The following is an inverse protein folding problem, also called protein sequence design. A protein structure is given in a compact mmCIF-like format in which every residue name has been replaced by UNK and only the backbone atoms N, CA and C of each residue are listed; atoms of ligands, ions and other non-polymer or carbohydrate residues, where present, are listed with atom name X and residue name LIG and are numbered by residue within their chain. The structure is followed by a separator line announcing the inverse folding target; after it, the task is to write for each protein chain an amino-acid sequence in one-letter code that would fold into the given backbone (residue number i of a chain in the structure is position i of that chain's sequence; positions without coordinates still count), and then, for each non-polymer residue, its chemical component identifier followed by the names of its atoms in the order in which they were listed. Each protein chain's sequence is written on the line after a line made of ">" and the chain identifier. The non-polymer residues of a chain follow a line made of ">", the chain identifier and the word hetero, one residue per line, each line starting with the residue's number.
data_IF_521518007010
#
_entry.id   IF_521518007010
#
_cell.length_a   1.000
_cell.length_b   1.000
_cell.length_c   1.000
_cell.angle_alpha   90.00
_cell.angle_beta   90.00
_cell.angle_gamma   90.00
#
_symmetry.space_group_name_H-M   'P 1'
#
loop_
_entity.id
_entity.type
_entity.pdbx_description
1 polymer ?
#
# COMPACT_ATOMS: atom_id res chain seq x y z
N UNK A 1 -1.37 -29.54 4.62
CA UNK A 1 -0.10 -28.86 4.34
C UNK A 1 -0.28 -27.26 4.72
N UNK A 2 0.44 -26.74 5.34
CA UNK A 2 -0.03 -25.85 6.04
C UNK A 2 1.25 -24.64 6.15
N UNK A 3 0.94 -23.47 5.17
CA UNK A 3 2.27 -22.62 4.69
C UNK A 3 1.44 -21.56 5.30
N UNK A 4 2.38 -20.06 5.46
CA UNK A 4 2.44 -18.82 6.60
C UNK A 4 3.58 -18.01 6.25
N UNK A 5 3.26 -16.94 5.97
CA UNK A 5 4.73 -15.71 6.70
C UNK A 5 4.43 -15.18 7.74
N UNK A 6 5.21 -15.40 8.54
CA UNK A 6 5.11 -14.86 9.61
C UNK A 6 5.37 -13.86 10.10
N UNK A 7 4.33 -12.83 10.88
CA UNK A 7 3.88 -11.52 10.79
C UNK A 7 4.49 -11.10 12.02
N UNK A 8 4.94 -11.98 13.29
CA UNK A 8 5.79 -11.70 14.64
C UNK A 8 7.43 -11.86 13.85
N UNK A 9 7.72 -12.54 13.25
CA UNK A 9 8.97 -12.37 12.72
C UNK A 9 9.46 -12.27 10.56
N UNK A 10 9.38 -10.87 10.29
CA UNK A 10 9.30 -10.81 9.08
C UNK A 10 10.22 -11.06 8.54
N UNK A 11 10.18 -11.74 6.85
CA UNK A 11 10.91 -12.30 6.09
C UNK A 11 10.70 -13.87 6.27
N UNK A 12 10.35 -14.31 7.12
CA UNK A 12 10.30 -15.98 7.62
C UNK A 12 8.95 -16.47 6.89
N UNK A 13 8.66 -17.37 5.88
CA UNK A 13 7.98 -18.31 5.34
C UNK A 13 8.01 -19.46 6.01
N UNK A 14 7.10 -19.90 6.89
CA UNK A 14 6.99 -21.54 7.47
C UNK A 14 6.10 -22.26 6.57
N UNK A 15 6.48 -23.53 6.32
CA UNK A 15 5.95 -24.88 5.72
C UNK A 15 5.78 -25.90 6.31
N UNK A 16 4.73 -26.33 6.80
CA UNK A 16 4.12 -27.90 7.58
C UNK A 16 3.85 -28.98 6.71
N UNK A 17 4.33 -30.04 6.79
CA UNK A 17 3.78 -30.82 6.25
C UNK A 17 3.56 -32.05 6.83
N UNK A 18 2.16 -32.22 6.97
CA UNK A 18 1.94 -33.34 8.02
C UNK A 18 1.18 -34.71 6.74
N UNK A 19 1.71 -35.99 7.57
CA UNK A 19 1.20 -36.92 7.12
C UNK A 19 0.14 -38.15 8.33
N UNK A 20 -1.17 -37.76 8.33
CA UNK A 20 -1.78 -38.79 9.05
C UNK A 20 -2.11 -40.22 8.95
N UNK A 21 -1.77 -40.67 9.26
CA UNK A 21 -1.77 -42.61 9.63
C UNK A 21 -3.06 -42.78 10.36
N UNK A 22 -4.02 -43.66 9.29
CA UNK A 22 -4.88 -44.29 10.05
C UNK A 22 -4.61 -45.97 11.40
N UNK A 23 -3.42 -46.00 11.01
CA UNK A 23 -2.81 -47.27 11.03
C UNK A 23 -1.45 -47.47 12.09
N UNK A 24 -1.20 -47.40 12.90
CA UNK A 24 0.24 -47.78 13.81
C UNK A 24 1.45 -48.33 13.22
N UNK A 25 0.79 -49.33 11.64
CA UNK A 25 2.25 -50.16 11.29
C UNK A 25 1.75 -49.68 9.95
N UNK A 26 1.59 -48.29 9.50
CA UNK A 26 1.35 -48.10 7.93
C UNK A 26 2.82 -47.92 7.45
N UNK A 27 3.37 -47.78 6.50
CA UNK A 27 3.98 -47.34 5.45
C UNK A 27 4.32 -45.77 5.54
N UNK A 28 5.74 -45.82 5.45
CA UNK A 28 6.17 -44.20 5.39
C UNK A 28 5.56 -43.76 3.86
N UNK A 29 5.56 -42.54 4.02
CA UNK A 29 4.45 -41.69 3.17
C UNK A 29 5.78 -41.10 2.42
N UNK A 30 6.35 -41.02 1.00
CA UNK A 30 7.08 -40.67 0.22
C UNK A 30 6.75 -38.66 -0.50
N UNK A 31 7.10 -37.78 0.07
CA UNK A 31 6.42 -36.54 -0.46
C UNK A 31 7.26 -36.28 -1.29
N UNK A 32 7.53 -35.78 -2.35
CA UNK A 32 8.42 -35.38 -3.57
C UNK A 32 8.05 -34.19 -4.81
N UNK A 33 8.55 -33.05 -5.06
CA UNK A 33 7.68 -32.17 -6.29
C UNK A 33 7.26 -33.39 -7.59
N UNK A 34 6.34 -33.26 -7.97
CA UNK A 34 6.27 -33.02 -9.02
C UNK A 34 6.82 -33.06 -10.43
N UNK A 35 7.37 -32.12 -10.05
CA UNK A 35 8.04 -31.05 -11.44
C UNK A 35 9.43 -30.75 -10.58
N UNK A 36 10.48 -30.33 -11.84
CA UNK A 36 11.97 -30.72 -11.33
C UNK A 36 12.13 -29.06 -11.09
N UNK A 37 12.46 -29.09 -9.43
CA UNK A 37 12.42 -27.03 -9.24
C UNK A 37 13.40 -26.84 -10.14
N UNK A 38 13.03 -25.68 -10.75
CA UNK A 38 14.14 -24.36 -11.57
C UNK A 38 14.05 -23.63 -10.99
N UNK A 39 15.39 -23.02 -10.98
CA UNK A 39 15.31 -21.80 -10.24
C UNK A 39 15.89 -20.73 -11.51
N UNK A 40 15.99 -20.70 -12.48
CA UNK A 40 16.07 -19.84 -14.08
C UNK A 40 14.83 -19.09 -14.02
N UNK A 41 15.32 -17.55 -13.67
CA UNK A 41 14.28 -16.66 -13.95
C UNK A 41 14.64 -15.68 -15.11
N UNK A 42 13.66 -15.11 -15.33
CA UNK A 42 13.69 -14.31 -16.65
C UNK A 42 14.19 -12.88 -15.87
N UNK A 43 13.71 -12.46 -14.89
CA UNK A 43 13.95 -11.09 -14.23
C UNK A 43 15.31 -11.08 -13.10
N UNK A 44 16.27 -12.49 -13.10
CA UNK A 44 16.59 -11.91 -11.85
C UNK A 44 17.83 -13.14 -12.52
N UNK A 45 19.26 -12.69 -11.90
CA UNK A 45 20.46 -13.94 -11.91
C UNK A 45 20.49 -14.13 -10.04
N UNK A 46 20.06 -15.73 -10.87
CA UNK A 46 19.88 -16.96 -9.38
C UNK A 46 20.80 -17.50 -9.14
N UNK A 47 21.39 -17.46 -7.97
CA UNK A 47 22.66 -18.56 -7.32
C UNK A 47 22.52 -19.51 -6.48
N UNK A 48 22.46 -20.06 -6.46
CA UNK A 48 22.20 -21.59 -5.16
C UNK A 48 23.28 -22.26 -4.49
N UNK A 49 23.56 -22.37 -3.82
CA UNK A 49 24.58 -23.20 -3.31
C UNK A 49 23.82 -23.78 -2.03
N UNK A 50 24.50 -24.80 -1.65
CA UNK A 50 24.80 -25.86 -0.28
C UNK A 50 25.37 -24.71 0.93
N UNK A 51 24.86 -24.84 1.82
CA UNK A 51 25.52 -23.99 2.36
C UNK A 51 25.18 -24.94 4.04
N UNK A 52 26.36 -25.18 4.63
CA UNK A 52 26.04 -25.90 6.08
C UNK A 52 24.86 -27.14 6.26
N UNK A 53 25.05 -27.59 4.99
CA UNK A 53 23.74 -28.53 4.65
C UNK A 53 22.17 -27.48 4.36
N UNK A 54 22.62 -26.67 4.23
CA UNK A 54 21.06 -25.86 3.41
C UNK A 54 21.18 -25.39 2.37
N UNK A 55 20.42 -25.13 1.72
CA UNK A 55 20.39 -23.77 0.47
C UNK A 55 20.28 -22.32 0.99
N UNK A 56 21.93 -21.85 0.18
CA UNK A 56 21.76 -20.48 0.19
C UNK A 56 21.07 -19.92 -1.29
N UNK A 57 20.40 -19.27 -1.22
CA UNK A 57 20.09 -18.55 -2.52
C UNK A 57 19.95 -17.29 -2.84
N UNK A 58 21.05 -16.84 -3.67
CA UNK A 58 21.09 -15.42 -3.77
C UNK A 58 21.08 -14.86 -5.60
N UNK A 59 20.94 -13.09 -5.53
CA UNK A 59 20.52 -13.24 -7.06
C UNK A 59 20.68 -11.51 -6.93
N UNK A 60 20.59 -11.13 -7.99
CA UNK A 60 20.16 -9.59 -8.21
C UNK A 60 19.22 -9.60 -9.50
N UNK A 61 18.31 -8.48 -9.68
CA UNK A 61 17.80 -8.21 -10.83
C UNK A 61 18.63 -8.30 -12.14
N UNK A 62 17.70 -7.98 -13.14
CA UNK A 62 18.68 -8.45 -14.48
C UNK A 62 18.85 -6.34 -14.59
N UNK A 63 18.30 -5.65 -14.30
CA UNK A 63 17.30 -4.53 -14.70
C UNK A 63 16.81 -3.58 -13.44
N UNK A 64 17.36 -2.15 -13.75
CA UNK A 64 16.89 -1.05 -13.22
C UNK A 64 15.84 -0.49 -13.22
N UNK A 65 14.58 -0.49 -12.46
CA UNK A 65 13.65 0.83 -12.72
C UNK A 65 14.23 2.38 -13.61
N UNK A 66 15.15 2.95 -13.07
CA UNK A 66 15.61 3.42 -13.47
C UNK A 66 17.40 3.91 -13.10
N UNK A 67 17.87 3.93 -14.62
CA UNK A 67 19.54 4.62 -14.18
C UNK A 67 20.23 5.82 -13.87
N UNK A 68 18.73 6.52 -14.14
CA UNK A 68 19.37 7.53 -13.13
C UNK A 68 19.39 8.25 -11.61
N UNK A 69 18.08 7.42 -11.29
CA UNK A 69 16.97 7.22 -10.20
C UNK A 69 17.35 6.22 -9.28
N UNK A 70 18.33 5.51 -9.58
CA UNK A 70 18.18 3.96 -9.12
C UNK A 70 20.00 3.15 -9.06
N UNK A 71 20.38 3.10 -7.90
CA UNK A 71 21.35 2.87 -7.41
C UNK A 71 21.98 0.97 -7.72
N UNK A 72 22.20 1.01 -8.80
CA UNK A 72 21.93 -0.25 -9.12
C UNK A 72 20.84 -1.23 -9.17
N UNK A 73 21.17 -2.53 -9.52
CA UNK A 73 20.47 -3.76 -9.59
C UNK A 73 19.76 -3.99 -8.08
N UNK A 74 18.76 -4.78 -7.71
CA UNK A 74 18.24 -5.19 -6.67
C UNK A 74 18.47 -6.41 -6.30
N UNK A 75 19.21 -6.61 -5.18
CA UNK A 75 20.12 -8.06 -4.66
C UNK A 75 18.69 -8.58 -3.68
N UNK A 76 18.92 -9.93 -3.23
CA UNK A 76 18.14 -10.75 -2.60
C UNK A 76 19.02 -11.88 -1.93
N UNK A 77 18.84 -11.94 -0.70
CA UNK A 77 19.47 -13.25 0.15
C UNK A 77 18.29 -14.24 0.52
N UNK A 78 18.12 -15.17 0.38
CA UNK A 78 17.49 -16.46 0.90
C UNK A 78 18.53 -17.71 1.10
N UNK A 79 17.69 -17.95 2.58
CA UNK A 79 18.02 -18.96 3.55
C UNK A 79 17.41 -20.23 3.64
N UNK A 80 16.99 -21.43 3.08
CA UNK A 80 16.28 -23.03 3.76
C UNK A 80 16.72 -23.81 3.83
N UNK A 81 15.82 -25.00 5.26
CA UNK A 81 16.18 -26.28 5.25
C UNK A 81 15.90 -27.46 4.44
N UNK A 82 15.46 -26.75 3.34
CA UNK A 82 15.21 -27.51 2.01
C UNK A 82 16.55 -28.24 1.15
N UNK A 83 16.85 -29.52 1.38
CA UNK A 83 18.44 -29.82 1.09
C UNK A 83 18.10 -29.88 -0.88
N UNK A 84 19.30 -30.14 -1.69
CA UNK A 84 19.05 -30.66 -2.83
C UNK A 84 18.74 -31.85 -3.15
N UNK A 85 18.61 -32.41 -2.07
CA UNK A 85 18.55 -33.81 -2.27
C UNK A 85 16.90 -34.34 -1.79
N UNK A 86 16.14 -33.25 -1.06
CA UNK A 86 15.03 -33.23 -1.00
C UNK A 86 14.56 -32.67 -2.37
N UNK A 87 14.91 -31.56 -2.89
CA UNK A 87 14.56 -31.17 -4.20
C UNK A 87 14.62 -32.33 -5.45
N UNK A 88 15.00 -33.06 -5.07
CA UNK A 88 15.38 -34.26 -6.47
C UNK A 88 14.63 -35.49 -6.21
N UNK A 89 14.81 -35.96 -4.56
CA UNK A 89 13.98 -37.13 -4.61
C UNK A 89 13.16 -37.13 -3.45
N UNK A 90 12.49 -36.21 -2.93
CA UNK A 90 11.76 -35.84 -1.81
C UNK A 90 12.23 -36.38 -0.35
N UNK A 91 11.62 -36.44 0.49
CA UNK A 91 11.50 -36.68 1.65
C UNK A 91 10.53 -37.57 2.15
N UNK A 92 10.27 -38.63 2.94
CA UNK A 92 9.54 -39.89 3.93
C UNK A 92 9.11 -39.61 5.39
N UNK A 93 7.74 -39.03 5.10
CA UNK A 93 6.95 -38.81 6.51
C UNK A 93 6.65 -40.58 7.17
N UNK A 94 6.79 -41.09 8.24
CA UNK A 94 6.41 -42.26 9.06
C UNK A 94 5.46 -41.80 10.49
N UNK A 95 5.01 -43.15 10.88
CA UNK A 95 4.31 -42.60 12.04
C UNK A 95 4.91 -42.45 13.06
N UNK A 96 5.97 -42.40 13.14
CA UNK A 96 7.30 -42.24 14.16
C UNK A 96 7.80 -40.54 13.69
N UNK A 97 7.58 -40.02 12.76
CA UNK A 97 8.14 -38.95 12.06
C UNK A 97 6.76 -38.32 11.11
N UNK A 98 5.68 -37.91 11.48
CA UNK A 98 4.34 -37.48 10.65
C UNK A 98 4.64 -36.19 10.08
N UNK A 99 5.58 -35.20 10.87
CA UNK A 99 5.25 -34.06 10.95
C UNK A 99 6.59 -33.58 10.06
N UNK A 100 7.14 -32.46 8.89
CA UNK A 100 7.97 -32.06 8.69
C UNK A 100 7.63 -30.66 8.71
N UNK A 101 8.47 -29.41 9.08
CA UNK A 101 8.42 -28.11 9.01
C UNK A 101 9.76 -27.98 8.24
N UNK A 102 9.54 -27.25 7.21
CA UNK A 102 10.41 -26.57 6.41
C UNK A 102 10.59 -24.87 6.73
N UNK A 103 11.72 -24.16 6.18
CA UNK A 103 11.55 -22.76 6.95
C UNK A 103 12.91 -21.85 5.69
N UNK A 104 12.12 -20.95 5.87
CA UNK A 104 12.88 -19.98 4.35
C UNK A 104 12.52 -18.47 4.71
N UNK A 105 14.21 -17.85 4.90
CA UNK A 105 14.50 -16.73 5.50
C UNK A 105 14.57 -15.99 4.15
N UNK A 106 14.51 -14.68 4.31
CA UNK A 106 14.55 -13.60 2.94
C UNK A 106 15.30 -11.90 3.70
N UNK A 107 16.31 -11.94 3.16
CA UNK A 107 16.97 -10.19 3.54
C UNK A 107 17.36 -9.56 2.21
N UNK A 108 16.75 -8.63 2.00
CA UNK A 108 17.36 -7.40 1.15
C UNK A 108 19.24 -6.50 0.99
N UNK A 109 19.52 -7.61 2.50
CA UNK A 109 20.90 -7.12 2.74
C UNK A 109 22.06 -7.82 2.94
N UNK A 110 22.04 -8.50 3.27
CA UNK A 110 22.76 -9.84 3.14
C UNK A 110 22.12 -11.18 3.22
N UNK A 111 23.04 -11.93 2.98
CA UNK A 111 23.03 -13.89 3.58
C UNK A 111 23.40 -14.37 5.33
N UNK A 112 24.11 -13.37 5.78
CA UNK A 112 24.29 -12.80 6.93
C UNK A 112 22.80 -13.00 8.00
N UNK A 113 22.33 -12.11 7.15
CA UNK A 113 20.96 -11.36 8.10
C UNK A 113 19.95 -12.44 7.88
N UNK A 114 19.79 -13.22 6.27
CA UNK A 114 19.06 -14.13 5.96
C UNK A 114 19.14 -15.41 7.10
N UNK A 115 20.75 -15.82 7.03
CA UNK A 115 21.01 -17.27 7.83
C UNK A 115 20.95 -16.57 9.49
N UNK A 116 20.86 -15.02 10.02
CA UNK A 116 20.52 -14.88 11.61
C UNK A 116 19.28 -14.94 12.10
N UNK A 117 18.55 -14.75 10.87
CA UNK A 117 17.15 -15.06 11.04
C UNK A 117 16.62 -16.30 10.89
N UNK A 118 17.72 -17.32 10.30
CA UNK A 118 16.69 -18.43 10.14
C UNK A 118 16.83 -19.34 11.41
N UNK A 119 18.10 -18.96 11.86
CA UNK A 119 18.93 -19.63 13.29
C UNK A 119 17.84 -19.15 14.44
N UNK A 120 17.49 -18.28 14.48
CA UNK A 120 16.09 -17.67 15.32
C UNK A 120 15.18 -18.18 14.91
N UNK A 121 14.97 -18.59 13.92
CA UNK A 121 13.44 -19.15 13.71
C UNK A 121 13.74 -20.94 14.17
N UNK A 122 14.79 -21.59 13.51
CA UNK A 122 14.93 -22.65 13.77
C UNK A 122 14.76 -23.25 15.32
N UNK A 123 15.80 -22.03 16.54
CA UNK A 123 15.74 -22.77 18.26
C UNK A 123 14.38 -22.51 18.33
N UNK A 124 13.41 -21.97 17.60
CA UNK A 124 12.23 -21.96 18.59
C UNK A 124 11.59 -23.18 17.68
N UNK A 125 11.56 -23.61 16.49
CA UNK A 125 11.01 -24.74 15.88
C UNK A 125 11.57 -25.73 16.51
N UNK A 126 12.58 -26.01 17.25
CA UNK A 126 13.08 -27.71 17.57
C UNK A 126 13.03 -26.86 19.52
N UNK A 127 12.30 -26.61 20.08
CA UNK A 127 11.72 -26.62 21.14
C UNK A 127 10.67 -26.76 20.98
N UNK A 128 9.15 -25.85 19.91
CA UNK A 128 8.36 -26.55 19.83
C UNK A 128 7.99 -25.74 18.47
N UNK A 129 7.67 -26.63 17.34
CA UNK A 129 7.32 -26.24 16.34
C UNK A 129 6.15 -25.52 15.96
N UNK A 130 4.98 -25.61 17.05
CA UNK A 130 3.85 -25.55 17.04
C UNK A 130 3.67 -23.98 17.86
N UNK A 131 5.22 -23.30 18.03
CA UNK A 131 5.51 -22.18 19.00
C UNK A 131 5.26 -20.90 17.52
N UNK A 132 6.11 -21.65 16.37
CA UNK A 132 6.00 -20.61 15.13
C UNK A 132 4.52 -20.30 14.83
N UNK A 133 3.40 -21.47 14.66
CA UNK A 133 2.45 -21.15 14.15
C UNK A 133 1.67 -20.22 15.63
N UNK A 134 1.35 -20.45 16.59
CA UNK A 134 0.65 -19.61 17.79
C UNK A 134 1.53 -18.02 17.64
N UNK A 135 2.64 -18.08 18.01
CA UNK A 135 3.21 -16.28 17.55
C UNK A 135 2.58 -15.96 16.33
N UNK A 136 2.21 -16.24 15.40
CA UNK A 136 1.77 -16.11 14.20
C UNK A 136 0.11 -15.97 14.11
N UNK A 137 0.08 -16.03 14.85
CA UNK A 137 -2.17 -16.33 15.40
C UNK A 137 -2.19 -15.59 15.94
N UNK A 138 -1.10 -15.53 17.56
CA UNK A 138 -0.85 -14.05 18.23
C UNK A 138 -1.11 -12.66 17.25
N UNK A 139 -0.05 -13.24 16.81
CA UNK A 139 -0.13 -11.51 15.90
C UNK A 139 -1.42 -11.01 15.31
N UNK A 140 -2.01 -11.88 14.50
CA UNK A 140 -3.16 -11.54 13.82
C UNK A 140 -4.48 -11.50 14.93
N UNK A 141 -4.23 -12.10 15.54
CA UNK A 141 -5.34 -11.74 17.21
C UNK A 141 -5.48 -10.32 17.29
N UNK A 142 -3.99 -9.75 17.61
CA UNK A 142 -3.72 -8.30 18.13
C UNK A 142 -4.16 -7.45 17.28
N UNK A 143 -3.92 -7.83 15.67
CA UNK A 143 -4.20 -6.65 14.74
C UNK A 143 -5.66 -6.87 14.67
N UNK A 144 -6.26 -7.93 14.41
CA UNK A 144 -7.77 -8.26 14.25
C UNK A 144 -8.64 -7.58 15.96
N UNK A 145 -7.87 -7.31 16.96
CA UNK A 145 -8.57 -6.53 17.82
C UNK A 145 -9.28 -5.55 17.52
N UNK A 146 -8.60 -4.63 16.41
CA UNK A 146 -9.03 -3.23 15.80
C UNK A 146 -9.62 -3.71 14.61
N UNK A 147 -11.07 -2.82 13.85
CA UNK A 147 -11.19 -3.64 12.56
C UNK A 147 -11.63 -4.82 12.43
N UNK A 148 -12.43 -5.61 13.74
CA UNK A 148 -13.15 -6.97 14.18
C UNK A 148 -14.83 -6.24 13.12
N UNK A 149 -14.97 -6.69 12.15
CA UNK A 149 -16.23 -6.71 11.72
C UNK A 149 -17.33 -8.28 11.60
N UNK A 150 -18.27 -8.02 12.45
CA UNK A 150 -19.05 -9.18 12.26
C UNK A 150 -20.75 -8.92 11.79
N UNK A 151 -21.50 -9.32 10.57
CA UNK A 151 -22.54 -9.16 10.80
C UNK A 151 -23.67 -9.93 11.71
N UNK A 152 -24.39 -9.70 12.09
CA UNK A 152 -25.54 -10.49 12.73
C UNK A 152 -26.99 -10.46 12.08
N UNK A 153 -27.57 -11.54 12.03
CA UNK A 153 -28.84 -11.40 11.66
C UNK A 153 -30.11 -11.29 12.18
N UNK A 154 -31.28 -10.80 12.65
CA UNK A 154 -32.09 -9.83 13.20
C UNK A 154 -32.59 -10.66 14.26
N UNK A 155 -32.27 -12.02 13.99
CA UNK A 155 -32.72 -12.97 14.87
C UNK A 155 -32.13 -13.76 15.41
N UNK A 156 -30.34 -13.51 15.59
CA UNK A 156 -29.29 -13.77 15.79
C UNK A 156 -28.16 -14.66 14.60
N UNK A 157 -27.50 -15.22 14.74
CA UNK A 157 -26.21 -15.61 13.46
C UNK A 157 -26.97 -16.75 12.85
N UNK A 158 -27.18 -16.42 11.46
CA UNK A 158 -27.23 -17.52 10.28
C UNK A 158 -26.36 -17.63 9.16
N UNK A 159 -27.28 -18.50 8.16
CA UNK A 159 -26.06 -18.92 7.57
C UNK A 159 -25.32 -17.82 6.71
N UNK A 160 -26.48 -16.41 6.40
CA UNK A 160 -26.20 -15.51 5.42
C UNK A 160 -25.14 -14.37 5.99
N UNK A 161 -25.05 -14.53 7.29
CA UNK A 161 -24.53 -13.21 8.30
C UNK A 161 -23.83 -14.14 8.64
N UNK A 162 -23.04 -14.90 8.42
CA UNK A 162 -21.85 -15.88 8.39
C UNK A 162 -21.23 -16.14 7.32
N UNK A 163 -22.16 -16.14 5.90
CA UNK A 163 -21.42 -15.55 4.88
C UNK A 163 -20.59 -14.36 4.86
N UNK A 164 -21.22 -13.47 4.84
CA UNK A 164 -20.30 -12.00 4.46
C UNK A 164 -19.88 -11.88 5.74
N UNK A 165 -19.82 -12.32 7.29
CA UNK A 165 -19.00 -12.04 7.55
C UNK A 165 -17.24 -12.81 7.70
N UNK A 166 -17.77 -13.96 6.82
CA UNK A 166 -16.64 -14.59 6.30
C UNK A 166 -16.04 -13.80 5.06
N UNK A 167 -16.62 -13.45 4.46
CA UNK A 167 -16.05 -12.49 2.95
C UNK A 167 -15.64 -11.29 3.45
N UNK A 168 -16.38 -10.36 4.60
CA UNK A 168 -15.63 -9.30 5.16
C UNK A 168 -14.24 -9.59 5.58
N UNK A 169 -14.12 -10.95 6.49
CA UNK A 169 -12.99 -11.29 7.01
C UNK A 169 -11.86 -11.67 5.87
N UNK A 170 -12.29 -11.99 4.60
CA UNK A 170 -11.26 -12.79 3.39
C UNK A 170 -10.25 -11.49 2.68
N UNK A 171 -11.60 -10.07 2.67
CA UNK A 171 -11.23 -9.06 1.98
C UNK A 171 -10.19 -8.34 3.20
N UNK A 172 -10.77 -8.34 4.46
CA UNK A 172 -9.73 -7.50 5.51
C UNK A 172 -7.95 -8.15 5.21
N UNK A 173 -8.38 -9.74 5.81
CA UNK A 173 -7.62 -10.65 5.50
C UNK A 173 -6.33 -10.34 4.38
N UNK A 174 -6.75 -10.38 3.16
CA UNK A 174 -5.95 -9.62 2.01
C UNK A 174 -5.43 -8.69 1.84
N UNK A 175 -6.46 -7.80 2.54
CA UNK A 175 -5.18 -6.41 2.79
C UNK A 175 -4.20 -6.30 3.69
N UNK A 176 -5.07 -6.56 4.63
CA UNK A 176 -3.94 -6.67 5.72
C UNK A 176 -2.65 -7.24 5.70
N UNK A 177 -2.55 -8.36 4.89
CA UNK A 177 -1.53 -9.37 4.45
C UNK A 177 -0.17 -8.15 3.71
N UNK A 178 -0.88 -7.26 2.80
CA UNK A 178 0.16 -6.26 2.16
C UNK A 178 1.15 -5.57 3.24
N UNK A 179 0.59 -5.04 4.49
CA UNK A 179 1.25 -4.19 5.54
C UNK A 179 2.12 -5.25 6.26
N UNK A 180 3.08 -4.53 6.62
CA UNK A 180 4.18 -5.00 7.26
C UNK A 180 3.55 -4.91 8.55
N UNK A 181 4.02 -5.68 9.74
CA UNK A 181 3.81 -5.60 11.12
C UNK A 181 4.27 -4.52 12.27
N UNK A 182 3.30 -3.72 12.61
CA UNK A 182 3.39 -2.06 13.41
C UNK A 182 4.78 -3.05 14.44
N UNK A 183 4.56 -3.50 15.05
CA UNK A 183 4.84 -4.30 16.32
C UNK A 183 6.86 -4.20 15.89
N UNK A 184 6.94 -4.41 14.49
CA UNK A 184 8.04 -4.81 14.28
C UNK A 184 9.24 -3.81 14.47
N UNK A 185 10.44 -4.79 14.41
CA UNK A 185 11.70 -3.37 14.81
C UNK A 185 11.99 -2.54 13.95
N UNK A 186 12.27 -1.46 14.09
CA UNK A 186 12.33 -0.49 12.62
C UNK A 186 11.21 0.29 12.62
N UNK A 187 10.04 0.22 12.48
CA UNK A 187 8.96 0.42 12.01
C UNK A 187 8.43 2.40 12.18
N UNK A 188 8.92 2.75 13.33
CA UNK A 188 9.29 3.65 13.80
C UNK A 188 10.40 4.53 13.00
N UNK A 189 10.99 4.40 12.44
CA UNK A 189 12.43 5.01 12.07
C UNK A 189 12.90 4.25 10.96
N UNK A 190 12.21 4.15 9.48
CA UNK A 190 12.56 3.59 7.90
C UNK A 190 13.11 4.77 7.60
N UNK A 191 14.98 4.67 7.18
CA UNK A 191 15.53 5.92 6.71
C UNK A 191 15.29 5.91 4.96
N UNK A 192 14.72 4.87 4.41
CA UNK A 192 14.39 4.71 3.10
C UNK A 192 12.88 3.42 3.09
N UNK A 193 11.91 4.26 2.61
CA UNK A 193 10.48 3.27 2.81
C UNK A 193 10.90 1.32 2.55
N UNK A 194 10.52 0.86 3.41
CA UNK A 194 11.10 -0.76 2.96
C UNK A 194 9.51 -1.05 2.56
N UNK A 195 8.58 -0.15 2.38
CA UNK A 195 6.86 -0.77 2.04
C UNK A 195 6.85 0.54 1.05
N UNK A 196 6.53 -0.28 -0.23
CA UNK A 196 6.56 -0.16 -1.39
C UNK A 196 5.04 0.23 -1.95
N UNK A 197 4.17 1.12 -0.95
CA UNK A 197 2.94 1.12 -1.16
C UNK A 197 1.60 -0.32 -1.78
N UNK A 198 0.65 -0.12 -1.98
CA UNK A 198 -0.36 -1.24 -2.09
C UNK A 198 -0.28 -1.28 -3.37
N UNK A 199 -0.35 -2.16 -4.23
CA UNK A 199 -0.79 -2.71 -5.48
C UNK A 199 -2.61 -2.99 -5.29
N UNK A 200 -3.74 -2.74 -6.35
CA UNK A 200 -4.65 -3.17 -6.32
C UNK A 200 -5.02 -4.45 -6.10
N UNK A 201 -3.82 -5.56 -6.51
CA UNK A 201 -3.87 -6.98 -6.51
C UNK A 201 -2.73 -7.77 -5.34
N UNK A 202 -2.58 -7.05 -4.61
CA UNK A 202 -1.85 -6.88 -3.15
C UNK A 202 -0.60 -7.46 -3.79
N UNK A 203 0.36 -8.65 -3.41
CA UNK A 203 1.35 -8.93 -3.13
C UNK A 203 1.66 -9.21 -4.71
N UNK A 204 1.50 -8.88 -5.47
CA UNK A 204 1.30 -9.30 -6.72
C UNK A 204 2.50 -9.99 -7.50
N UNK A 205 2.49 -10.87 -8.51
CA UNK A 205 3.49 -11.92 -8.79
C UNK A 205 4.79 -11.06 -9.58
N UNK A 206 4.29 -10.29 -9.93
CA UNK A 206 5.75 -9.77 -10.63
C UNK A 206 6.06 -9.41 -11.92
N UNK A 207 5.05 -10.34 -12.92
CA UNK A 207 5.51 -10.09 -14.69
C UNK A 207 5.06 -9.25 -15.03
N UNK A 208 5.58 -8.87 -15.88
CA UNK A 208 5.07 -7.78 -16.97
C UNK A 208 3.34 -8.28 -17.24
N UNK A 209 2.62 -7.33 -17.35
CA UNK A 209 1.59 -7.64 -17.77
C UNK A 209 0.67 -8.17 -16.70
N UNK A 210 0.89 -9.03 -16.06
CA UNK A 210 0.25 -9.43 -14.63
C UNK A 210 0.12 -8.68 -13.45
N UNK A 211 -1.35 -8.71 -12.73
CA UNK A 211 -1.13 -8.29 -11.12
C UNK A 211 -1.55 -6.81 -11.10
N UNK A 212 -0.93 -6.12 -12.32
CA UNK A 212 -0.71 -4.70 -12.63
C UNK A 212 0.82 -4.12 -12.29
N UNK A 213 1.53 -5.21 -12.40
CA UNK A 213 2.89 -5.29 -12.24
C UNK A 213 3.29 -5.17 -10.73
N UNK A 214 2.31 -4.91 -9.72
CA UNK A 214 2.59 -4.91 -8.58
C UNK A 214 2.84 -2.96 -8.04
N UNK A 215 2.54 -2.04 -9.41
CA UNK A 215 2.53 -0.77 -9.27
C UNK A 215 1.39 -0.56 -7.95
N UNK A 216 1.60 0.50 -7.72
CA UNK A 216 0.80 1.37 -7.00
C UNK A 216 0.14 2.49 -7.12
N UNK A 217 -1.42 2.36 -7.67
CA UNK A 217 -2.30 3.50 -8.13
C UNK A 217 -3.10 4.43 -7.39
N UNK A 218 -3.76 5.04 -7.57
CA UNK A 218 -4.69 6.20 -6.91
C UNK A 218 -5.97 5.13 -6.09
N UNK A 219 -5.94 4.01 -6.40
CA UNK A 219 -6.66 2.77 -5.91
C UNK A 219 -6.14 2.52 -3.91
N UNK A 220 -4.78 2.64 -3.67
CA UNK A 220 -4.64 2.42 -2.80
C UNK A 220 -5.07 3.54 -1.51
N UNK A 221 -4.69 5.26 -2.18
CA UNK A 221 -5.28 6.70 -1.50
C UNK A 221 -6.79 6.24 -0.95
N UNK A 222 -7.91 5.80 -2.54
CA UNK A 222 -8.95 6.16 -2.45
C UNK A 222 -10.06 4.94 -2.19
N UNK A 223 -9.74 3.48 -1.98
CA UNK A 223 -10.46 2.37 -1.66
C UNK A 223 -10.33 1.55 -0.82
N UNK A 224 -8.19 1.71 -0.79
CA UNK A 224 -7.65 0.56 0.37
C UNK A 224 -7.82 1.47 2.03
N UNK A 225 -7.47 2.68 1.77
CA UNK A 225 -7.02 4.04 2.88
C UNK A 225 -8.22 4.11 3.67
N UNK A 226 -9.60 4.36 3.23
CA UNK A 226 -10.30 4.49 4.03
C UNK A 226 -10.48 3.52 4.93
N UNK A 227 -10.64 2.49 4.98
CA UNK A 227 -10.85 1.48 6.13
C UNK A 227 -9.88 1.28 6.38
N UNK A 228 -8.58 1.41 6.23
CA UNK A 228 -7.44 1.01 7.11
C UNK A 228 -6.87 2.22 7.85
N UNK A 229 -7.64 3.64 7.24
CA UNK A 229 -7.75 4.78 8.19
C UNK A 229 -8.15 4.68 9.10
N UNK A 230 -9.02 4.09 9.31
CA UNK A 230 -10.11 3.60 10.54
C UNK A 230 -10.20 2.64 11.63
N UNK A 231 -9.51 1.65 11.20
CA UNK A 231 -9.05 0.93 11.96
C UNK A 231 -7.52 0.80 12.67
N UNK A 232 -6.66 0.99 11.23
CA UNK A 232 -5.09 0.67 11.63
C UNK A 232 -4.66 1.74 11.32
N UNK A 233 -4.54 2.97 12.23
CA UNK A 233 -4.17 4.28 11.28
C UNK A 233 -2.60 4.71 11.16
N UNK A 234 -1.90 3.71 11.80
CA UNK A 234 -0.67 3.31 11.69
C UNK A 234 -0.17 2.69 10.18
N UNK A 235 -1.24 2.59 9.94
CA UNK A 235 -1.08 1.55 8.76
C UNK A 235 -1.28 2.31 7.27
N UNK A 236 -2.04 3.49 7.47
CA UNK A 236 -2.68 4.22 6.74
C UNK A 236 -1.68 5.47 6.65
N UNK A 237 -0.97 6.22 7.54
CA UNK A 237 0.41 6.92 7.96
C UNK A 237 1.27 6.20 7.12
N UNK A 238 1.49 4.59 7.14
CA UNK A 238 2.87 4.15 6.05
C UNK A 238 2.59 4.26 5.07
N UNK A 239 1.38 4.21 4.85
CA UNK A 239 0.79 4.38 2.97
C UNK A 239 1.39 5.49 2.59
N UNK A 240 0.88 7.02 3.23
CA UNK A 240 1.24 8.15 3.07
C UNK A 240 2.79 8.90 3.09
N UNK A 241 3.05 7.83 3.96
CA UNK A 241 4.83 7.91 4.26
C UNK A 241 5.52 7.38 2.99
N UNK A 242 5.08 6.80 2.37
CA UNK A 242 5.57 5.97 0.95
C UNK A 242 5.41 7.57 -0.42
N UNK A 243 3.85 7.95 -0.46
CA UNK A 243 3.91 9.34 -1.03
C UNK A 243 4.84 9.94 -0.59
N UNK A 244 5.13 10.31 0.89
CA UNK A 244 6.04 11.30 1.22
C UNK A 244 7.42 11.24 0.74
N UNK A 245 7.98 9.21 0.84
CA UNK A 245 9.26 9.58 0.20
C UNK A 245 9.45 9.55 -1.39
N UNK A 246 8.06 9.20 -2.17
CA UNK A 246 8.45 9.46 -3.82
C UNK A 246 8.63 10.98 -3.74
N UNK A 247 7.86 12.29 -2.91
CA UNK A 247 7.99 13.56 -2.92
C UNK A 247 9.25 14.12 -4.11
N UNK A 248 10.50 13.21 -4.00
CA UNK A 248 11.91 13.82 -4.47
C UNK A 248 11.29 14.26 -6.07
N UNK A 249 10.97 12.63 -6.25
CA UNK A 249 10.55 12.36 -7.82
C UNK A 249 9.33 12.73 -8.52
N UNK A 250 8.33 12.91 -7.71
CA UNK A 250 7.11 13.56 -7.93
C UNK A 250 7.04 15.04 -8.15
N UNK A 251 8.31 15.94 -7.55
CA UNK A 251 8.56 17.34 -7.79
C UNK A 251 9.50 16.94 -9.44
N UNK A 252 10.45 16.54 -9.68
CA UNK A 252 11.22 16.15 -10.70
C UNK A 252 10.47 15.86 -12.00
N UNK A 253 9.13 15.20 -11.99
CA UNK A 253 8.60 15.07 -12.68
C UNK A 253 7.75 16.43 -12.98
N UNK A 254 7.16 16.80 -12.14
CA UNK A 254 6.28 18.43 -12.24
C UNK A 254 7.27 19.01 -13.20
N UNK A 255 8.51 19.18 -12.44
CA UNK A 255 9.24 20.37 -13.34
C UNK A 255 9.65 19.72 -14.67
N UNK A 256 9.97 18.42 -15.23
CA UNK A 256 9.97 18.25 -16.27
C UNK A 256 8.99 18.07 -17.73
N UNK A 257 8.16 18.25 -17.01
CA UNK A 257 6.48 19.02 -17.83
C UNK A 257 6.05 20.35 -17.92
N UNK A 258 6.98 21.67 -17.28
CA UNK A 258 6.68 22.61 -16.85
C UNK A 258 5.58 22.78 -15.88
N UNK A 259 5.45 22.07 -15.05
CA UNK A 259 4.51 22.37 -13.91
C UNK A 259 5.96 22.52 -12.52
N UNK A 260 5.07 23.39 -11.29
CA UNK A 260 5.27 23.20 -10.21
C UNK A 260 5.33 22.46 -9.11
N UNK A 261 5.37 22.06 -8.19
CA UNK A 261 5.05 21.12 -7.20
C UNK A 261 5.27 20.09 -7.01
N UNK A 262 4.36 18.79 -6.86
CA UNK A 262 4.44 17.69 -7.00
C UNK A 262 3.43 16.57 -7.94
N UNK A 263 3.79 16.22 -8.68
CA UNK A 263 3.36 15.56 -9.55
C UNK A 263 3.52 14.21 -9.58
N UNK A 264 2.46 12.95 -8.61
CA UNK A 264 2.83 11.85 -8.17
C UNK A 264 2.85 11.16 -10.10
N UNK A 265 3.16 9.74 -9.97
CA UNK A 265 2.61 8.90 -11.52
C UNK A 265 1.07 8.52 -11.03
N UNK A 266 0.84 8.06 -12.27
CA UNK A 266 -0.35 7.27 -12.41
C UNK A 266 -0.34 6.14 -11.53
N UNK A 267 1.09 5.10 -12.50
CA UNK A 267 1.70 3.91 -11.75
C UNK A 267 3.28 4.28 -10.93
N UNK A 268 3.23 4.23 -9.53
CA UNK A 268 4.24 3.89 -8.96
C UNK A 268 4.94 3.01 -8.61
N UNK A 269 6.13 2.43 -8.62
CA UNK A 269 6.72 1.48 -7.82
C UNK A 269 7.97 1.46 -7.23
N UNK A 270 8.90 1.28 -7.58
CA UNK A 270 10.60 1.14 -6.61
C UNK A 270 11.07 2.72 -6.80
N UNK A 271 11.23 3.32 -7.75
CA UNK A 271 11.93 4.82 -7.73
C UNK A 271 10.80 5.83 -7.57
N UNK A 272 9.84 5.90 -7.67
CA UNK A 272 8.82 6.47 -7.54
C UNK A 272 8.34 7.64 -9.10
N UNK A 273 8.92 6.97 -10.06
CA UNK A 273 8.74 7.62 -11.08
C UNK A 273 7.61 6.72 -11.82
N UNK A 274 7.08 7.60 -12.98
CA UNK A 274 6.69 6.79 -13.77
C UNK A 274 6.70 5.72 -14.56
N UNK A 275 6.01 4.93 -14.25
CA UNK A 275 5.66 3.46 -14.72
C UNK A 275 5.26 3.08 -15.37
N UNK A 276 4.07 3.85 -15.70
CA UNK A 276 2.97 3.25 -16.46
C UNK A 276 2.97 3.15 -18.05
N UNK A 277 3.08 1.77 -18.28
CA UNK A 277 2.93 1.36 -20.28
C UNK A 277 2.20 2.05 -21.03
N UNK A 278 1.42 2.79 -20.29
CA UNK A 278 0.09 3.02 -21.31
C UNK A 278 0.27 4.57 -20.93
N UNK A 279 0.90 5.49 -21.97
CA UNK A 279 1.17 6.74 -22.63
C UNK A 279 0.27 8.05 -22.41
N UNK A 280 -0.97 7.61 -23.16
CA UNK A 280 -1.82 8.48 -22.66
C UNK A 280 -2.44 8.63 -20.86
N UNK A 281 -2.66 7.93 -20.48
CA UNK A 281 -2.99 7.53 -18.88
C UNK A 281 -2.29 8.42 -18.32
N UNK A 282 -0.32 7.80 -18.21
CA UNK A 282 0.45 8.28 -17.87
C UNK A 282 0.24 9.89 -17.73
N UNK A 283 0.29 10.36 -18.97
CA UNK A 283 0.13 11.82 -19.41
C UNK A 283 -1.49 12.67 -18.63
N UNK A 284 -2.41 12.25 -18.73
CA UNK A 284 -4.12 12.42 -18.70
C UNK A 284 -4.67 12.33 -17.26
N UNK A 285 -4.20 10.94 -16.52
CA UNK A 285 -5.07 10.76 -15.70
C UNK A 285 -3.95 11.18 -14.38
N UNK A 286 -4.38 12.58 -14.08
CA UNK A 286 -3.64 13.52 -13.24
C UNK A 286 -4.13 13.32 -11.79
N UNK A 287 -5.16 12.76 -11.65
CA UNK A 287 -6.37 12.92 -10.68
C UNK A 287 -5.67 11.73 -9.39
N UNK A 288 -4.75 11.33 -9.59
CA UNK A 288 -3.59 10.18 -8.37
C UNK A 288 -3.28 11.40 -7.54
N UNK A 289 -2.42 12.69 -8.28
CA UNK A 289 -2.23 13.80 -7.40
C UNK A 289 -3.06 14.15 -6.15
N UNK A 290 -4.20 15.10 -6.69
CA UNK A 290 -5.35 14.71 -5.58
C UNK A 290 -5.97 13.69 -4.80
N UNK A 291 -5.94 12.15 -5.05
CA UNK A 291 -6.32 11.18 -4.24
C UNK A 291 -5.05 11.29 -3.05
N UNK A 292 -3.98 11.39 -3.33
CA UNK A 292 -2.85 11.49 -2.63
C UNK A 292 -3.15 12.90 -1.43
N UNK A 293 -3.62 13.73 -2.02
CA UNK A 293 -3.47 14.90 -1.26
C UNK A 293 -5.06 15.03 -0.37
N UNK A 294 -6.31 13.88 -0.80
CA UNK A 294 -7.39 13.81 -0.09
C UNK A 294 -7.32 12.79 0.59
N UNK A 295 -6.58 11.63 0.87
CA UNK A 295 -5.94 10.46 1.50
C UNK A 295 -5.08 11.11 3.00
N UNK A 296 -4.57 12.07 2.68
CA UNK A 296 -3.78 12.89 3.66
C UNK A 296 -5.02 13.86 4.35
N UNK A 297 -5.46 14.51 3.61
CA UNK A 297 -6.75 15.58 4.32
C UNK A 297 -7.65 14.40 5.34
N UNK A 298 -8.10 13.06 4.75
CA UNK A 298 -8.72 11.97 5.90
C UNK A 298 -8.04 11.87 6.76
N UNK A 299 -6.82 11.35 6.71
CA UNK A 299 -6.07 10.96 8.03
C UNK A 299 -5.48 12.08 9.24
N UNK A 300 -5.55 12.91 8.55
CA UNK A 300 -5.30 14.45 9.43
C UNK A 300 -6.58 14.65 10.05
N UNK A 301 -7.67 14.77 9.40
CA UNK A 301 -9.12 15.17 10.01
C UNK A 301 -9.83 14.15 10.89
N UNK A 302 -9.57 13.12 10.96
CA UNK A 302 -9.15 12.09 11.65
C UNK A 302 -9.02 11.90 13.01
N UNK A 303 -7.44 11.78 12.50
CA UNK A 303 -6.40 11.91 13.94
C UNK A 303 -6.19 12.97 14.84
N UNK A 304 -6.16 14.24 14.15
CA UNK A 304 -5.75 15.15 15.23
C UNK A 304 -6.62 15.41 15.57
N UNK A 305 -6.04 15.76 17.60
CA UNK A 305 -6.84 16.25 18.13
C UNK A 305 -7.59 17.30 18.01
N UNK A 306 -9.09 17.15 18.44
CA UNK A 306 -9.52 18.17 17.77
C UNK A 306 -9.72 19.46 18.32
N UNK A 307 -9.55 20.59 18.17
CA UNK A 307 -10.81 21.58 18.58
C UNK A 307 -12.14 21.54 18.36
N UNK A 308 -12.69 20.30 19.13
CA UNK A 308 -13.84 19.80 18.68
C UNK A 308 -15.24 20.79 18.64
N UNK A 309 -14.78 22.65 18.03
CA UNK A 309 -15.72 23.25 17.90
C UNK A 309 -15.80 24.36 16.64
N UNK A 310 -14.54 23.98 15.98
CA UNK A 310 -14.78 24.66 14.63
C UNK A 310 -14.84 24.63 13.16
N UNK A 311 -15.15 23.39 12.89
CA UNK A 311 -15.85 23.39 11.43
C UNK A 311 -17.08 22.43 11.21
N UNK A 312 -17.71 23.50 11.70
CA UNK A 312 -19.41 22.98 11.07
C UNK A 312 -19.17 23.14 9.41
N UNK A 313 -19.45 22.30 8.70
CA UNK A 313 -20.11 21.91 7.82
C UNK A 313 -19.60 20.07 7.38
N UNK A 314 -20.98 19.32 7.82
CA UNK A 314 -21.01 18.24 7.32
C UNK A 314 -20.57 16.63 7.99
N UNK A 315 -22.05 16.33 8.44
CA UNK A 315 -21.87 15.37 9.72
C UNK A 315 -21.51 14.99 11.33
N UNK A 316 -22.19 15.21 11.99
CA UNK A 316 -22.16 14.94 13.81
C UNK A 316 -22.07 12.75 13.11
N UNK A 317 -21.30 12.38 13.31
CA UNK A 317 -21.18 10.90 14.04
C UNK A 317 -19.41 10.69 14.81
N UNK A 318 -19.89 10.52 16.08
CA UNK A 318 -18.86 9.61 16.57
C UNK A 318 -17.21 10.57 16.91
N UNK A 319 -16.82 10.90 17.43
CA UNK A 319 -15.48 11.50 17.72
C UNK A 319 -15.55 10.13 18.64
N UNK A 320 -14.44 9.17 18.47
CA UNK A 320 -13.73 8.02 19.04
C UNK A 320 -12.24 8.62 20.31
N UNK A 321 -12.09 8.44 21.48
CA UNK A 321 -11.19 8.44 22.67
C UNK A 321 -9.67 8.79 22.18
N UNK A 322 -9.04 10.08 21.60
CA UNK A 322 -7.51 9.55 21.27
C UNK A 322 -6.78 9.69 23.09
N UNK A 323 -6.04 8.73 23.16
CA UNK A 323 -5.48 8.17 24.30
C UNK A 323 -4.11 8.64 24.46
N UNK A 324 -3.74 9.52 25.69
CA UNK A 324 -2.21 10.34 25.85
C UNK A 324 -1.53 9.64 26.36
N UNK A 325 -0.53 8.79 25.67
CA UNK A 325 0.85 8.63 26.42
C UNK A 325 1.95 8.19 25.34
N UNK A 326 3.35 9.19 25.34
CA UNK A 326 4.52 8.99 24.95
C UNK A 326 4.68 9.31 23.55
N UNK A 327 5.98 10.18 23.45
CA UNK A 327 6.27 10.80 22.26
C UNK A 327 6.81 9.68 21.38
N UNK A 328 6.04 9.49 20.16
CA UNK A 328 5.44 8.71 19.36
C UNK A 328 6.02 9.10 17.71
N UNK A 329 6.39 8.56 16.89
CA UNK A 329 6.06 9.24 15.55
C UNK A 329 4.74 8.46 14.72
N UNK A 330 3.57 8.67 15.75
CA UNK A 330 2.83 8.95 15.50
C UNK A 330 1.86 9.73 15.44
N UNK A 331 2.15 11.07 16.65
CA UNK A 331 1.38 12.04 16.82
C UNK A 331 0.69 12.77 15.37
N UNK A 332 -0.02 12.70 15.19
CA UNK A 332 -0.57 13.48 13.93
C UNK A 332 -0.19 14.91 13.70
N UNK A 333 -0.07 15.74 14.36
CA UNK A 333 0.18 16.92 14.69
C UNK A 333 2.20 16.83 14.17
N UNK A 334 2.58 16.39 15.03
CA UNK A 334 4.74 16.10 14.66
C UNK A 334 3.92 15.55 13.25
N UNK A 335 3.35 14.53 12.53
CA UNK A 335 3.76 13.78 10.72
C UNK A 335 3.02 15.37 10.13
N UNK A 336 2.28 16.08 10.32
CA UNK A 336 1.64 17.12 9.73
C UNK A 336 2.84 18.50 9.45
N UNK A 337 3.52 18.65 10.56
CA UNK A 337 4.84 19.28 10.74
C UNK A 337 5.52 18.98 9.87
N UNK A 338 6.38 18.00 9.82
CA UNK A 338 7.42 17.10 9.18
C UNK A 338 7.05 16.92 7.91
N UNK A 339 6.26 16.52 7.63
CA UNK A 339 5.54 15.47 6.41
C UNK A 339 4.16 15.80 5.46
N UNK A 340 3.15 16.39 6.00
CA UNK A 340 1.88 16.33 5.94
C UNK A 340 1.93 17.18 5.09
N UNK A 341 2.02 18.77 6.05
CA UNK A 341 1.77 19.74 5.09
C UNK A 341 2.84 20.38 3.76
N UNK A 342 4.02 19.55 4.15
CA UNK A 342 4.90 19.69 2.63
C UNK A 342 4.19 18.64 1.50
N UNK A 343 3.52 17.95 1.52
CA UNK A 343 2.82 17.30 1.12
C UNK A 343 1.98 18.00 0.11
N UNK A 344 0.46 18.24 1.53
CA UNK A 344 -0.17 19.47 0.67
C UNK A 344 -0.03 20.31 -0.13
N UNK A 345 1.50 21.30 0.18
CA UNK A 345 1.99 22.40 -0.25
C UNK A 345 1.96 21.98 -1.56
N UNK A 346 2.86 21.11 -1.96
CA UNK A 346 3.59 20.65 -2.95
C UNK A 346 2.10 20.28 -4.01
N UNK A 347 1.80 19.42 -3.66
CA UNK A 347 0.60 18.90 -4.39
C UNK A 347 -0.62 20.42 -4.66
N UNK A 348 -1.01 21.27 -4.12
CA UNK A 348 -1.78 22.59 -4.11
C UNK A 348 -0.87 23.13 -5.17
N UNK A 349 0.25 23.15 -4.82
CA UNK A 349 1.51 24.05 -5.99
C UNK A 349 1.69 23.59 -7.46
N UNK A 350 1.10 22.03 -7.28
CA UNK A 350 0.90 21.38 -8.79
C UNK A 350 -0.74 21.66 -9.39
N UNK A 351 -1.50 21.77 -8.58
CA UNK A 351 -2.56 22.36 -9.05
C UNK A 351 -2.81 23.43 -9.69
N UNK A 352 -2.24 24.54 -8.57
CA UNK A 352 -1.89 26.19 -9.15
C UNK A 352 -1.15 26.18 -10.07
N UNK A 353 -0.23 25.30 -10.69
CA UNK A 353 0.19 25.81 -11.85
C UNK A 353 -0.34 24.63 -12.94
N UNK A 354 -1.32 24.05 -12.98
CA UNK A 354 -1.52 22.97 -13.69
C UNK A 354 -3.11 23.80 -14.60
N UNK A 355 -3.52 24.83 -13.46
CA UNK A 355 -4.85 25.40 -13.85
C UNK A 355 -4.77 26.58 -15.13
N UNK A 356 -5.88 27.02 -15.58
CA UNK A 356 -5.25 27.70 -16.25
C UNK A 356 -6.89 29.05 -16.58
N UNK A 357 -6.74 30.26 -16.47
CA UNK A 357 -7.70 31.01 -16.51
C UNK A 357 -8.05 31.23 -17.56
N UNK A 358 -9.81 31.14 -17.67
CA UNK A 358 -10.75 31.27 -18.69
C UNK A 358 -11.31 32.29 -18.97
N UNK A 359 -11.24 33.58 -19.58
CA UNK A 359 -11.08 34.46 -19.57
C UNK A 359 -13.24 34.90 -19.54
N UNK A 360 -13.59 33.90 -20.87
CA UNK A 360 -15.01 33.84 -21.28
C UNK A 360 -15.75 33.11 -19.78
N UNK A 361 -15.47 32.44 -19.19
CA UNK A 361 -16.04 31.92 -17.82
C UNK A 361 -15.60 32.31 -16.83
N UNK A 362 -14.52 33.30 -16.49
CA UNK A 362 -14.25 33.92 -15.63
C UNK A 362 -14.19 33.20 -14.50
N UNK A 363 -13.27 32.11 -15.14
CA UNK A 363 -13.38 31.15 -14.02
C UNK A 363 -11.87 30.56 -14.69
N UNK A 364 -11.50 29.72 -13.44
CA UNK A 364 -10.12 28.67 -13.86
C UNK A 364 -10.46 26.75 -14.45
N UNK A 365 -10.06 26.79 -15.56
CA UNK A 365 -10.29 25.61 -15.99
C UNK A 365 -9.35 24.55 -16.21
N UNK A 366 -9.52 22.98 -15.94
CA UNK A 366 -8.34 22.04 -16.51
C UNK A 366 -8.75 21.37 -17.62
N UNK A 367 -7.85 21.49 -18.47
CA UNK A 367 -8.16 20.65 -20.00
C UNK A 367 -6.90 19.82 -20.64
N UNK A 368 -7.61 18.96 -21.15
CA UNK A 368 -6.70 17.57 -21.41
C UNK A 368 -6.41 16.65 -20.48
N UNK A 369 -7.39 16.42 -19.97
CA UNK A 369 -7.33 14.81 -18.71
C UNK A 369 -8.41 14.00 -19.17
N UNK A 370 -7.82 12.68 -18.44
CA UNK A 370 -8.11 11.67 -18.91
C UNK A 370 -9.25 11.65 -17.28
N UNK A 371 -10.59 11.53 -16.88
CA UNK A 371 -11.05 11.36 -15.57
C UNK A 371 -10.91 9.69 -15.29
N UNK A 372 -11.64 9.13 -14.22
CA UNK A 372 -11.70 8.15 -13.56
C UNK A 372 -12.57 7.27 -14.62
N UNK A 373 -13.30 7.47 -15.60
CA UNK A 373 -13.37 6.75 -16.75
C UNK A 373 -12.38 7.00 -18.28
N UNK A 374 -11.86 5.76 -18.10
CA UNK A 374 -11.00 5.43 -18.92
C UNK A 374 -11.20 5.76 -20.08
N UNK A 375 -12.41 5.18 -20.70
CA UNK A 375 -13.38 5.15 -22.07
C UNK A 375 -13.27 7.23 -22.66
N UNK A 376 -13.26 7.80 -21.65
CA UNK A 376 -13.42 9.37 -21.84
C UNK A 376 -11.59 9.80 -21.86
N UNK A 377 -11.04 10.70 -22.72
CA UNK A 377 -9.64 11.04 -22.69
C UNK A 377 -9.49 12.61 -23.38
N UNK A 378 -8.74 13.37 -22.98
CA UNK A 378 -8.50 14.67 -23.65
C UNK A 378 -9.62 15.26 -23.16
N UNK A 379 -10.25 15.44 -22.12
CA UNK A 379 -11.45 15.95 -21.66
C UNK A 379 -11.16 17.51 -21.42
N UNK A 380 -12.50 18.13 -21.35
CA UNK A 380 -12.33 19.25 -20.66
C UNK A 380 -13.46 19.49 -19.31
N UNK A 381 -12.15 19.91 -18.67
CA UNK A 381 -13.10 20.43 -16.96
C UNK A 381 -13.77 18.87 -16.33
N UNK A 382 -13.36 17.89 -16.19
CA UNK A 382 -13.91 16.23 -15.67
C UNK A 382 -14.43 17.03 -14.55
N UNK A 383 -15.86 16.79 -13.80
CA UNK A 383 -16.14 17.22 -12.62
C UNK A 383 -15.36 16.33 -11.58
N UNK A 384 -15.09 14.86 -12.12
CA UNK A 384 -14.47 14.68 -10.88
C UNK A 384 -12.64 15.92 -10.10
N UNK A 385 -11.87 15.56 -11.68
CA UNK A 385 -10.44 15.84 -11.93
C UNK A 385 -10.86 17.44 -11.34
N UNK A 386 -11.80 18.70 -11.26
CA UNK A 386 -12.04 19.59 -10.86
C UNK A 386 -12.12 19.37 -9.22
N UNK A 387 -13.12 18.67 -9.04
CA UNK A 387 -13.38 18.51 -8.06
C UNK A 387 -12.01 18.07 -6.79
N UNK A 388 -11.02 17.02 -7.17
CA UNK A 388 -9.98 16.98 -6.54
C UNK A 388 -9.36 17.95 -6.74
N UNK A 389 -8.93 18.95 -7.71
CA UNK A 389 -8.39 19.51 -7.83
C UNK A 389 -8.42 20.88 -6.69
N UNK A 390 -9.81 20.83 -6.41
CA UNK A 390 -10.07 22.17 -5.60
C UNK A 390 -10.32 22.07 -4.24
N UNK A 391 -10.44 20.63 -3.78
CA UNK A 391 -10.31 20.22 -2.67
C UNK A 391 -8.65 20.18 -2.31
N UNK A 392 -7.81 19.93 -3.10
CA UNK A 392 -6.32 20.30 -3.41
C UNK A 392 -5.82 21.38 -2.91
N UNK A 393 -6.49 22.43 -3.73
CA UNK A 393 -6.07 23.82 -3.59
C UNK A 393 -5.74 24.51 -2.59
N UNK A 394 -7.08 24.15 -1.71
CA UNK A 394 -7.88 24.36 -0.44
C UNK A 394 -6.71 24.13 0.77
N UNK A 395 -6.47 22.89 0.77
CA UNK A 395 -5.88 22.25 1.63
C UNK A 395 -4.75 22.85 2.31
N UNK A 396 -3.59 22.96 1.94
CA UNK A 396 -2.61 23.70 2.49
C UNK A 396 -3.38 24.90 3.68
N UNK A 397 -4.48 25.97 2.95
CA UNK A 397 -5.03 27.03 4.07
C UNK A 397 -5.98 26.48 4.83
N UNK A 398 -6.98 25.14 4.64
CA UNK A 398 -7.41 24.94 5.69
C UNK A 398 -7.06 24.03 7.06
N UNK A 399 -5.79 23.64 6.52
CA UNK A 399 -4.83 22.86 7.70
C UNK A 399 -3.79 23.48 8.71
N UNK A 400 -3.30 24.17 7.54
CA UNK A 400 -3.06 25.75 8.67
C UNK A 400 -3.29 26.27 9.50
N UNK A 401 -4.76 27.15 8.98
CA UNK A 401 -6.23 27.22 10.22
C UNK A 401 -6.19 26.21 11.49
N UNK A 402 -6.38 25.12 11.07
CA UNK A 402 -6.77 23.70 11.70
C UNK A 402 -5.76 24.06 13.24
N UNK A 403 -3.96 23.94 12.76
CA UNK A 403 -3.27 24.17 13.99
C UNK A 403 -2.70 24.69 13.88
N UNK A 404 -3.14 25.99 13.52
CA UNK A 404 -2.87 27.26 13.81
C UNK A 404 -1.25 28.18 13.65
N UNK A 405 -1.27 27.73 12.35
CA UNK A 405 0.05 28.17 11.71
C UNK A 405 -0.18 29.47 11.07
N UNK A 406 0.87 30.46 10.45
CA UNK A 406 0.12 31.38 9.14
C UNK A 406 -0.31 31.03 8.14
N UNK A 407 -0.89 31.71 7.47
CA UNK A 407 -1.81 31.21 6.46
C UNK A 407 -1.70 32.61 5.15
N UNK A 408 0.32 32.23 4.59
CA UNK A 408 0.89 33.35 3.65
C UNK A 408 -0.18 33.58 2.27
N UNK A 409 -0.26 34.32 1.55
CA UNK A 409 -0.31 34.77 0.70
C UNK A 409 -0.97 33.78 -0.43
N UNK A 410 0.22 33.29 -0.49
CA UNK A 410 0.42 31.83 -1.83
C UNK A 410 -1.26 30.98 -1.70
N UNK A 411 -1.42 30.40 -0.13
CA UNK A 411 -2.18 29.46 0.44
C UNK A 411 -3.55 30.26 0.13
N UNK A 412 -4.07 31.69 0.22
CA UNK A 412 -5.09 32.89 -0.34
C UNK A 412 -5.07 32.74 -1.75
N UNK A 413 -4.47 32.58 -2.16
CA UNK A 413 -4.59 32.31 -4.00
C UNK A 413 -4.52 31.42 -4.58
N UNK A 414 -4.31 29.88 -3.60
CA UNK A 414 -5.07 28.91 -4.23
C UNK A 414 -6.30 28.33 -3.45
N UNK A 415 -6.82 28.96 -2.39
CA UNK A 415 -7.74 29.04 -2.46
C UNK A 415 -8.86 29.75 -3.02
N UNK A 416 -8.52 30.74 -3.33
CA UNK A 416 -9.10 32.07 -4.51
C UNK A 416 -9.57 30.78 -6.11
N UNK A 417 -8.59 30.07 -6.39
CA UNK A 417 -8.53 29.09 -7.65
C UNK A 417 -9.72 27.99 -7.49
N UNK A 418 -9.02 27.72 -6.18
CA UNK A 418 -10.21 26.38 -5.82
C UNK A 418 -11.77 26.70 -6.10
N UNK A 419 -12.02 27.98 -5.48
CA UNK A 419 -13.51 28.64 -5.40
C UNK A 419 -13.64 28.59 -6.71
N UNK A 420 -12.78 29.32 -7.55
CA UNK A 420 -13.12 29.49 -9.15
C UNK A 420 -12.91 28.89 -10.16
N UNK A 421 -12.57 27.52 -9.35
CA UNK A 421 -12.40 26.33 -10.20
C UNK A 421 -13.55 26.01 -11.43
N UNK A 422 -13.78 25.77 -12.80
CA UNK A 422 -15.17 25.81 -12.69
C UNK A 422 -15.69 24.29 -12.88
N UNK A 423 -16.81 24.51 -13.25
CA UNK A 423 -17.48 22.74 -12.94
C UNK A 423 -18.79 22.89 -13.96
N UNK A 424 -18.58 21.52 -14.66
CA UNK A 424 -19.38 21.27 -15.73
C UNK A 424 -20.83 20.98 -14.89
N UNK A 425 -22.04 21.68 -15.18
CA UNK A 425 -23.53 21.92 -14.23
C UNK A 425 -24.16 21.67 -15.29
N UNK A 426 -25.20 20.81 -15.32
CA UNK A 426 -26.56 21.10 -16.20
C UNK A 426 -27.40 21.34 -15.10
N UNK A 427 -27.91 22.60 -15.75
CA UNK A 427 -28.99 23.27 -14.27
C UNK A 427 -29.97 23.03 -14.47
N UNK A 428 -30.23 22.67 -16.09
CA UNK A 428 -31.87 22.48 -15.95
C UNK A 428 -32.22 21.39 -15.38
N UNK A 429 -31.45 20.03 -15.22
CA UNK A 429 -31.59 18.65 -15.12
C UNK A 429 -30.73 18.58 -13.83
N UNK A 430 -30.45 19.09 -13.27
CA UNK A 430 -29.50 19.08 -11.90
C UNK A 430 -28.46 18.30 -11.62
N UNK A 431 -28.67 18.05 -12.57
CA UNK A 431 -26.62 16.90 -12.47
C UNK A 431 -25.59 18.01 -12.93
N UNK A 432 -24.37 17.29 -12.18
CA UNK A 432 -23.14 17.28 -12.40
C UNK A 432 -22.86 16.36 -13.99
N UNK A 433 -22.23 17.33 -15.04
CA UNK A 433 -21.99 16.55 -15.78
C UNK A 433 -20.50 15.79 -15.82
N UNK A 434 -20.30 14.68 -16.68
CA UNK A 434 -18.80 14.19 -16.08
C UNK A 434 -17.73 15.25 -16.66
N UNK A 435 -17.84 15.69 -17.68
CA UNK A 435 -16.82 16.93 -18.14
C UNK A 435 -18.05 17.80 -19.12
N UNK A 436 -17.00 19.05 -19.35
CA UNK A 436 -17.23 19.87 -19.90
C UNK A 436 -18.19 19.36 -21.51
N UNK A 437 -17.90 18.63 -22.46
CA UNK A 437 -18.12 18.06 -23.06
C UNK A 437 -19.27 16.88 -23.53
N UNK A 438 -20.07 16.91 -22.24
CA UNK A 438 -20.88 15.99 -21.89
C UNK A 438 -22.02 15.80 -22.75
N UNK A 439 -22.66 14.88 -23.44
CA UNK A 439 -23.44 14.79 -23.97
C UNK A 439 -24.54 13.85 -23.26
N UNK A 440 -25.62 13.99 -22.49
CA UNK A 440 -26.67 13.24 -21.81
C UNK A 440 -27.30 12.37 -22.62
N UNK A 441 -27.26 10.88 -22.34
CA UNK A 441 -28.11 9.83 -23.25
C UNK A 441 -27.59 9.35 -24.71
N UNK A 442 -26.19 9.65 -24.69
CA UNK A 442 -25.01 9.28 -25.72
C UNK A 442 -24.32 8.24 -25.15
#
# INVERSE_FOLDING_TARGET
>A
MTTFVSRRRPNLLVRCIEARFSQPQATPILFRPDLAVNFDSPDCEIIVEPHDGHLSISGHTHVVESNEFQNGVSTFYMYTDVTPQELSKGFYLSVNSPLRFLLTTVSRTSMDEAISSYEGAQLVSLQDPETLFHEQATAWRELWKDGYLCFRGSHGEDASSTRLSRILHTVQYSLLTCFPSVNQPGFVHQPSCEFYGLCPTGLARGNEEDDYMGHVFWDMELWMLPWINLFHPQLCRLALDYRYAMLPLARYRALSEGFEGARFPWESAFTGLETTPWDLAAQNQIHVVGAVSFATQQWLTTHSPGKANSMSTFSNTAAFPVSSSAHSSDDPVEWYRYRGRILLEDIARFWSSRVQYSSTKEAYEIVDVMPPDEYTHCCRNSAYTNTIASLSLAAPAVFARYYGDPVPEEYLDWENKAKRLWMPRDAVNEVMLEHEDYVLGY
#
